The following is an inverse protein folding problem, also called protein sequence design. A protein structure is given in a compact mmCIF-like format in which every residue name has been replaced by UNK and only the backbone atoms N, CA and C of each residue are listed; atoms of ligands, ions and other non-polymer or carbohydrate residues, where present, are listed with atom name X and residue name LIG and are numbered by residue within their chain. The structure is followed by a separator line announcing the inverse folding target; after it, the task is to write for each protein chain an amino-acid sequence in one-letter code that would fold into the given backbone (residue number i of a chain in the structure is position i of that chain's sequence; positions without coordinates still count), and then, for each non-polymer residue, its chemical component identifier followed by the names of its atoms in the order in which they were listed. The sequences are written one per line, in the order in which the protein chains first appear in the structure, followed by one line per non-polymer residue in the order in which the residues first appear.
data_IF_942989345363
#
_entry.id   IF_942989345363
#
_cell.length_a   1.000
_cell.length_b   1.000
_cell.length_c   1.000
_cell.angle_alpha   90.00
_cell.angle_beta   90.00
_cell.angle_gamma   90.00
#
_symmetry.space_group_name_H-M   'P 1'
#
loop_
_entity.id
_entity.type
_entity.pdbx_description
1 polymer ?
#
# COMPACT_ATOMS: atom_id res chain seq x y z
N UNK A 1 9.45 56.78 -47.84
CA UNK A 1 8.41 56.25 -46.76
C UNK A 1 8.04 57.43 -45.88
N UNK A 2 6.87 58.40 -45.84
CA UNK A 2 6.15 58.53 -44.76
C UNK A 2 5.86 58.12 -43.46
N UNK A 3 6.09 59.34 -42.79
CA UNK A 3 5.78 58.63 -41.13
C UNK A 3 4.19 58.24 -41.11
N UNK A 4 3.70 58.72 -41.70
CA UNK A 4 1.94 57.88 -41.80
C UNK A 4 2.06 56.53 -41.84
N UNK A 5 2.77 55.88 -42.87
CA UNK A 5 2.93 54.68 -43.64
C UNK A 5 3.53 53.56 -42.47
N UNK A 6 4.85 54.12 -41.34
CA UNK A 6 5.18 53.62 -40.13
C UNK A 6 4.10 53.27 -39.03
N UNK A 7 3.46 54.21 -38.70
CA UNK A 7 2.41 54.30 -37.90
C UNK A 7 1.36 53.66 -38.04
N UNK A 8 0.85 53.60 -39.52
CA UNK A 8 -0.39 52.04 -39.79
C UNK A 8 0.43 50.70 -39.89
N UNK A 9 1.24 50.39 -40.24
CA UNK A 9 2.03 49.36 -39.82
C UNK A 9 2.59 49.00 -38.47
N UNK A 10 3.08 49.60 -37.43
CA UNK A 10 2.48 49.39 -36.09
C UNK A 10 1.62 49.21 -35.79
N UNK A 11 0.26 49.54 -36.14
CA UNK A 11 -1.22 49.33 -35.52
C UNK A 11 -1.68 48.13 -35.89
N UNK A 12 -1.05 47.59 -37.23
CA UNK A 12 -1.39 46.42 -37.84
C UNK A 12 -0.77 45.16 -36.95
N UNK A 13 0.37 45.71 -36.72
CA UNK A 13 1.57 44.46 -35.85
C UNK A 13 0.96 44.09 -34.58
N UNK A 14 0.37 45.52 -33.70
CA UNK A 14 0.26 45.57 -32.61
C UNK A 14 -1.44 44.37 -32.47
N UNK A 15 -2.66 45.08 -33.10
CA UNK A 15 -3.30 44.33 -33.32
C UNK A 15 -3.56 42.57 -33.60
N UNK A 16 -2.53 42.17 -34.78
CA UNK A 16 -2.10 41.19 -34.95
C UNK A 16 -1.06 40.24 -33.87
N UNK A 17 -0.88 41.11 -32.87
CA UNK A 17 0.36 40.72 -31.75
C UNK A 17 -0.49 40.02 -30.76
N UNK A 18 -2.09 41.11 -30.38
CA UNK A 18 -3.28 41.19 -29.38
C UNK A 18 -3.89 39.94 -29.74
N UNK A 19 -4.23 39.59 -31.25
CA UNK A 19 -4.55 38.60 -32.13
C UNK A 19 -4.23 37.33 -31.51
N UNK A 20 -3.15 36.79 -31.49
CA UNK A 20 -2.25 35.92 -31.25
C UNK A 20 -2.29 35.88 -29.43
N UNK A 21 -1.89 36.34 -28.83
CA UNK A 21 -1.88 36.80 -27.42
C UNK A 21 -3.63 36.30 -26.94
N UNK A 22 -4.28 36.83 -27.39
CA UNK A 22 -5.61 36.01 -27.26
C UNK A 22 -6.11 35.01 -27.46
N UNK A 23 -5.74 33.97 -28.95
CA UNK A 23 -6.01 33.11 -28.73
C UNK A 23 -5.24 32.16 -28.40
N UNK A 24 -4.00 32.43 -27.92
CA UNK A 24 -3.00 31.58 -27.20
C UNK A 24 -3.68 31.38 -25.62
N UNK A 25 -4.45 32.58 -25.08
CA UNK A 25 -4.75 32.59 -23.67
C UNK A 25 -5.85 31.86 -23.97
N UNK A 26 -6.60 32.11 -24.26
CA UNK A 26 -7.94 31.42 -24.79
C UNK A 26 -7.76 29.90 -24.52
N UNK A 27 -6.56 29.31 -25.55
CA UNK A 27 -6.27 27.62 -25.46
C UNK A 27 -6.23 27.51 -24.64
N UNK A 28 -5.05 28.30 -23.42
CA UNK A 28 -4.42 27.72 -22.47
C UNK A 28 -5.60 27.71 -21.48
N UNK A 29 -6.56 28.87 -21.42
CA UNK A 29 -7.98 28.85 -20.31
C UNK A 29 -8.51 27.33 -20.81
N UNK A 30 -9.02 27.29 -21.80
CA UNK A 30 -9.86 26.36 -21.87
C UNK A 30 -8.98 24.81 -21.76
N UNK A 31 -7.70 24.47 -22.04
CA UNK A 31 -6.84 23.24 -21.27
C UNK A 31 -7.00 23.44 -20.17
N UNK A 32 -6.41 23.98 -19.12
CA UNK A 32 -6.82 24.69 -18.08
C UNK A 32 -8.23 24.48 -17.06
N UNK A 33 -9.42 24.89 -18.10
CA UNK A 33 -10.88 24.27 -17.48
C UNK A 33 -11.13 22.96 -18.11
N UNK A 34 -10.67 21.72 -18.76
CA UNK A 34 -10.94 21.03 -19.18
C UNK A 34 -9.97 20.14 -18.41
N UNK A 35 -8.99 20.47 -17.88
CA UNK A 35 -7.93 19.62 -16.62
C UNK A 35 -9.03 19.50 -15.88
N UNK A 36 -9.14 20.80 -15.44
CA UNK A 36 -9.89 21.05 -13.93
C UNK A 36 -11.16 20.12 -13.74
N UNK A 37 -11.85 20.22 -15.07
CA UNK A 37 -13.62 19.39 -15.01
C UNK A 37 -12.97 17.86 -14.62
N UNK A 38 -11.57 17.40 -15.40
CA UNK A 38 -11.11 16.13 -15.27
C UNK A 38 -11.24 15.67 -13.39
N UNK A 39 -10.19 16.73 -13.11
CA UNK A 39 -10.01 16.95 -11.72
C UNK A 39 -11.10 16.75 -11.02
N UNK A 40 -12.05 17.17 -10.98
CA UNK A 40 -13.95 17.07 -10.15
C UNK A 40 -13.98 16.10 -10.61
N UNK A 41 -14.40 15.53 -11.93
CA UNK A 41 -14.72 13.98 -11.56
C UNK A 41 -14.17 13.05 -10.70
N UNK A 42 -12.63 12.82 -11.20
CA UNK A 42 -11.84 12.39 -10.76
C UNK A 42 -12.06 12.28 -9.32
N UNK A 43 -12.10 13.89 -8.53
CA UNK A 43 -12.10 13.52 -7.06
C UNK A 43 -13.34 13.02 -6.57
N UNK A 44 -14.45 13.26 -7.47
CA UNK A 44 -15.87 12.56 -6.64
C UNK A 44 -15.88 10.99 -7.22
N UNK A 45 -15.24 10.53 -8.35
CA UNK A 45 -15.23 9.22 -8.36
C UNK A 45 -14.13 8.15 -7.41
N UNK A 46 -13.32 9.35 -6.86
CA UNK A 46 -12.47 8.97 -5.61
C UNK A 46 -13.23 8.62 -4.52
N UNK A 47 -14.03 9.90 -3.99
CA UNK A 47 -14.55 9.56 -3.09
C UNK A 47 -15.84 8.80 -3.14
N UNK A 48 -16.29 8.87 -4.32
CA UNK A 48 -17.44 7.65 -4.08
C UNK A 48 -16.78 6.23 -4.24
N UNK A 49 -16.05 5.56 -4.42
CA UNK A 49 -15.18 4.29 -4.21
C UNK A 49 -14.66 4.20 -2.34
N UNK A 50 -14.23 5.77 -2.02
CA UNK A 50 -13.64 5.66 -0.10
C UNK A 50 -15.02 5.79 0.33
N UNK A 51 -16.17 6.17 -0.45
CA UNK A 51 -17.35 5.76 1.08
C UNK A 51 -17.99 4.03 0.81
N UNK A 52 -17.04 3.25 -0.03
CA UNK A 52 -17.54 1.74 -0.35
C UNK A 52 -16.90 1.26 1.18
N UNK A 53 -18.23 0.50 1.88
CA UNK A 53 -17.47 -0.30 3.29
C UNK A 53 -16.59 -1.70 2.45
N UNK A 54 -17.41 -2.02 1.63
CA UNK A 54 -17.37 -3.56 1.06
C UNK A 54 -15.57 -3.12 0.43
N UNK A 55 -14.46 -4.19 1.26
CA UNK A 55 -13.49 -4.20 0.31
C UNK A 55 -13.56 -4.74 -1.15
N UNK A 56 -13.92 -5.56 -1.56
CA UNK A 56 -13.82 -6.40 -2.49
C UNK A 56 -14.38 -5.08 -4.19
N UNK A 57 -16.14 -4.67 -3.33
CA UNK A 57 -16.69 -3.88 -4.39
C UNK A 57 -15.62 -2.25 -4.56
N UNK A 58 -14.73 -1.85 -3.36
CA UNK A 58 -13.77 -0.74 -3.34
C UNK A 58 -12.93 -0.72 -4.20
N UNK A 59 -12.64 -1.95 -4.32
CA UNK A 59 -10.84 -2.39 -5.50
C UNK A 59 -11.73 -1.98 -6.19
N UNK A 60 -13.01 -3.05 -6.83
CA UNK A 60 -14.01 -2.99 -8.34
C UNK A 60 -14.05 -1.51 -8.84
N UNK A 61 -14.36 -0.34 -8.09
CA UNK A 61 -14.23 0.91 -8.38
C UNK A 61 -13.14 1.31 -8.55
N UNK A 62 -12.12 1.48 -7.73
CA UNK A 62 -10.46 1.83 -8.00
C UNK A 62 -9.76 1.48 -9.13
N UNK A 63 -10.53 0.18 -9.68
CA UNK A 63 -9.68 -0.84 -11.12
C UNK A 63 -10.29 0.00 -11.83
N UNK A 64 -11.60 1.08 -11.92
CA UNK A 64 -12.54 1.66 -13.46
C UNK A 64 -11.77 3.21 -13.44
N UNK A 65 -11.06 3.68 -12.40
CA UNK A 65 -10.62 5.38 -12.31
C UNK A 65 -9.68 5.15 -13.76
N UNK A 66 -9.76 6.12 -14.03
CA UNK A 66 -9.10 6.64 -15.18
C UNK A 66 -8.43 8.45 -15.20
N UNK A 67 -7.19 8.92 -14.72
CA UNK A 67 -5.83 7.79 -14.99
C UNK A 67 -5.75 6.89 -13.63
N UNK A 68 -4.88 5.67 -14.03
CA UNK A 68 -4.23 4.80 -12.97
C UNK A 68 -3.35 5.64 -12.20
N UNK A 69 -3.65 5.91 -11.18
CA UNK A 69 -2.52 7.39 -9.93
C UNK A 69 -1.72 6.49 -9.23
N UNK A 70 -0.72 6.22 -9.09
CA UNK A 70 0.53 5.60 -8.10
C UNK A 70 -0.89 5.74 -6.88
N UNK A 71 -1.52 6.87 -6.12
CA UNK A 71 -2.02 6.94 -4.99
C UNK A 71 -3.33 6.12 -5.52
N UNK A 72 -4.15 5.77 -6.48
CA UNK A 72 -5.23 5.00 -6.16
C UNK A 72 -4.59 3.69 -6.63
N UNK A 73 -3.24 3.23 -7.02
CA UNK A 73 -3.34 1.50 -6.71
C UNK A 73 -2.74 1.63 -5.17
N UNK A 74 -2.07 2.25 -4.38
CA UNK A 74 -1.86 2.18 -3.12
C UNK A 74 -3.26 1.87 -2.57
N UNK A 75 -4.63 2.43 -2.76
CA UNK A 75 -5.45 2.62 -2.15
C UNK A 75 -5.90 0.66 -2.75
N UNK A 76 -5.66 0.27 -3.79
CA UNK A 76 -6.25 -0.35 -4.01
C UNK A 76 -5.49 -1.43 -2.39
N UNK A 77 -4.08 -1.53 -2.65
CA UNK A 77 -2.75 -2.39 -2.24
C UNK A 77 -3.50 -2.21 -0.48
N UNK A 78 -3.96 -1.03 -0.42
CA UNK A 78 -4.45 -0.78 1.50
C UNK A 78 -5.71 -1.60 1.88
N UNK A 79 -6.66 -1.50 0.66
CA UNK A 79 -7.73 -2.28 0.77
C UNK A 79 -7.79 -3.89 0.66
N UNK A 80 -6.71 -4.70 0.04
CA UNK A 80 -6.06 -5.78 -0.49
C UNK A 80 -5.63 -6.24 1.27
N UNK A 81 -5.04 -5.36 2.06
CA UNK A 81 -4.44 -5.65 3.01
C UNK A 81 -5.31 -5.95 4.32
N UNK A 82 -6.60 -4.96 4.12
CA UNK A 82 -7.60 -4.96 5.48
C UNK A 82 -8.31 -6.30 5.10
N UNK A 83 -8.68 -6.71 3.60
CA UNK A 83 -9.10 -8.19 3.83
C UNK A 83 -8.62 -8.98 3.79
N UNK A 84 -7.00 -9.23 3.50
CA UNK A 84 -6.19 -10.29 4.60
C UNK A 84 -5.86 -10.34 5.77
N UNK A 85 -6.20 -9.05 6.34
CA UNK A 85 -6.62 -9.20 7.92
C UNK A 85 -8.00 -10.17 7.88
N UNK A 86 -8.79 -9.76 7.51
CA UNK A 86 -9.87 -10.35 7.88
C UNK A 86 -10.15 -11.71 7.76
N UNK A 87 -9.00 -12.11 6.20
CA UNK A 87 -9.13 -13.36 6.29
C UNK A 87 -8.25 -14.50 7.21
N UNK A 88 -6.91 -13.64 7.96
CA UNK A 88 -6.45 -14.78 8.36
C UNK A 88 -7.42 -14.56 9.67
N UNK A 89 -8.22 -13.82 10.49
CA UNK A 89 -9.13 -13.22 11.84
C UNK A 89 -10.16 -14.68 11.58
N UNK A 90 -10.60 -14.58 10.36
CA UNK A 90 -11.73 -16.02 9.40
C UNK A 90 -10.67 -17.32 9.81
N UNK A 91 -9.75 -17.64 9.35
CA UNK A 91 -9.02 -19.26 9.47
C UNK A 91 -8.12 -19.13 11.02
N UNK A 92 -8.27 -18.35 11.72
CA UNK A 92 -7.45 -18.56 13.15
C UNK A 92 -9.43 -18.94 13.93
N UNK A 93 -9.96 -18.22 13.86
CA UNK A 93 -11.13 -18.47 14.01
C UNK A 93 -11.70 -20.39 13.81
N UNK A 94 -12.04 -20.36 12.69
CA UNK A 94 -12.22 -21.72 12.14
C UNK A 94 -10.94 -23.01 12.90
N UNK A 95 -9.66 -22.42 12.86
CA UNK A 95 -8.80 -23.45 13.77
C UNK A 95 -9.01 -23.66 15.09
N UNK A 96 -9.48 -22.55 15.76
CA UNK A 96 -10.04 -22.56 17.20
C UNK A 96 -10.97 -23.71 17.04
N UNK A 97 -11.75 -23.36 16.54
CA UNK A 97 -13.45 -24.79 16.36
C UNK A 97 -13.06 -25.93 15.37
N UNK A 98 -12.94 -27.15 15.80
CA UNK A 98 -12.23 -28.27 15.06
C UNK A 98 -13.36 -28.59 14.46
N UNK A 99 -14.60 -28.28 14.96
CA UNK A 99 -15.68 -28.76 13.71
C UNK A 99 -15.50 -28.36 12.44
N UNK A 100 -14.44 -26.82 11.82
CA UNK A 100 -14.89 -26.43 10.75
C UNK A 100 -13.07 -26.76 10.20
N UNK A 101 -12.62 -27.78 10.73
CA UNK A 101 -11.15 -27.94 10.38
C UNK A 101 -10.99 -28.45 8.97
N UNK A 102 -12.39 -29.00 7.77
CA UNK A 102 -12.37 -29.26 7.09
C UNK A 102 -12.31 -27.90 5.87
N UNK A 103 -12.78 -26.97 6.36
CA UNK A 103 -12.77 -25.44 5.40
C UNK A 103 -11.23 -24.83 5.39
N UNK A 104 -10.70 -25.30 6.60
CA UNK A 104 -8.95 -24.66 7.23
C UNK A 104 -8.63 -24.63 5.40
N UNK A 105 -8.63 -25.67 4.84
CA UNK A 105 -7.71 -26.03 3.51
C UNK A 105 -7.89 -25.08 2.72
N UNK A 106 -9.52 -24.71 2.27
CA UNK A 106 -10.03 -23.58 1.57
C UNK A 106 -9.92 -22.52 1.74
N UNK A 107 -10.03 -22.20 3.01
CA UNK A 107 -9.39 -20.67 3.40
C UNK A 107 -8.32 -20.21 3.84
N UNK A 108 -7.25 -21.07 3.97
CA UNK A 108 -5.53 -20.88 3.43
C UNK A 108 -5.65 -20.76 2.09
N UNK A 109 -5.87 -21.22 1.30
CA UNK A 109 -5.58 -21.28 -0.27
C UNK A 109 -6.55 -19.88 -0.86
N UNK A 110 -7.53 -19.64 0.03
CA UNK A 110 -8.00 -18.24 -0.44
C UNK A 110 -7.17 -17.05 -0.20
N UNK A 111 -6.52 -17.12 1.37
CA UNK A 111 -5.59 -16.11 1.66
C UNK A 111 -4.45 -15.65 0.65
N UNK A 112 -3.95 -16.97 0.59
CA UNK A 112 -2.76 -17.27 -0.51
C UNK A 112 -2.78 -16.85 -1.46
N UNK A 113 -3.88 -16.85 -2.77
CA UNK A 113 -4.46 -16.26 -3.81
C UNK A 113 -4.17 -14.97 -3.55
N UNK A 114 -5.31 -14.52 -2.65
CA UNK A 114 -5.40 -13.03 -2.07
C UNK A 114 -3.95 -12.36 -2.25
N UNK A 115 -2.67 -12.99 -1.28
CA UNK A 115 -1.78 -12.35 -1.34
C UNK A 115 -0.74 -12.14 -2.27
N UNK A 116 -0.93 -13.55 -3.24
CA UNK A 116 -0.33 -12.94 -4.43
C UNK A 116 -0.85 -12.03 -5.27
N UNK A 117 -2.27 -11.95 -4.92
CA UNK A 117 -2.34 -11.06 -6.35
C UNK A 117 -1.81 -9.33 -5.50
N UNK A 118 -1.75 -9.28 -4.29
CA UNK A 118 -1.00 -7.92 -3.25
C UNK A 118 0.14 -7.97 -3.92
N UNK A 119 0.71 -8.87 -3.77
CA UNK A 119 2.47 -9.09 -4.07
C UNK A 119 2.82 -8.62 -5.66
N UNK A 120 1.69 -9.26 -6.14
CA UNK A 120 1.85 -8.67 -8.17
C UNK A 120 1.18 -7.34 -8.17
N UNK A 121 0.74 -6.61 -7.18
CA UNK A 121 0.20 -5.45 -7.61
C UNK A 121 1.20 -4.66 -6.95
N UNK A 122 1.97 -4.86 -5.54
CA UNK A 122 3.13 -4.24 -5.34
C UNK A 122 4.37 -4.30 -6.26
N UNK A 123 4.27 -5.53 -6.51
CA UNK A 123 5.62 -5.64 -7.84
C UNK A 123 5.30 -4.90 -9.37
N UNK A 124 4.10 -4.92 -9.36
CA UNK A 124 3.93 -3.58 -10.53
C UNK A 124 4.18 -2.66 -10.32
N UNK A 125 3.75 -1.99 -9.28
CA UNK A 125 4.45 -0.56 -8.70
C UNK A 125 5.40 0.06 -8.73
N UNK A 126 6.27 -0.87 -8.44
CA UNK A 126 7.57 -0.90 -8.17
C UNK A 126 8.52 -1.24 -8.82
N UNK A 127 7.97 -1.49 -10.14
CA UNK A 127 8.76 -1.57 -11.50
C UNK A 127 9.29 -0.24 -11.95
N UNK A 128 8.94 0.66 -11.64
CA UNK A 128 9.42 2.55 -12.01
C UNK A 128 9.35 2.96 -10.75
N UNK A 129 10.20 2.33 -9.57
CA UNK A 129 10.25 2.51 -8.22
C UNK A 129 10.72 4.26 -8.21
N UNK A 130 11.56 4.65 -8.80
CA UNK A 130 11.90 6.17 -9.18
C UNK A 130 11.23 6.96 -9.25
N UNK A 131 10.28 6.78 -10.11
CA UNK A 131 9.07 7.51 -10.57
C UNK A 131 8.55 8.09 -9.50
N UNK A 132 8.31 7.07 -8.43
CA UNK A 132 7.14 7.35 -7.37
C UNK A 132 7.85 8.45 -6.12
N UNK A 133 7.01 8.63 -5.53
CA UNK A 133 6.91 9.88 -5.03
C UNK A 133 7.17 8.85 -3.08
N UNK A 134 8.20 9.46 -2.76
CA UNK A 134 8.75 9.01 -1.48
C UNK A 134 7.26 8.26 -0.30
N UNK A 135 6.91 9.10 -0.28
CA UNK A 135 5.58 9.29 0.65
C UNK A 135 4.40 7.81 -0.09
N UNK A 136 4.58 7.83 -1.24
CA UNK A 136 4.20 6.19 -1.98
C UNK A 136 5.24 5.09 -1.84
N UNK A 137 5.94 5.27 -2.06
CA UNK A 137 6.85 4.36 -1.99
C UNK A 137 7.70 3.40 -0.52
N UNK A 138 7.13 4.02 0.56
CA UNK A 138 7.53 3.44 1.44
C UNK A 138 6.51 2.67 2.04
N UNK A 139 5.08 3.26 1.47
CA UNK A 139 3.56 2.33 1.95
C UNK A 139 3.91 0.92 1.20
N UNK A 140 4.26 0.93 -0.46
CA UNK A 140 3.96 0.06 -1.12
C UNK A 140 5.66 -1.18 -0.45
N UNK A 141 6.52 -0.51 -0.24
CA UNK A 141 7.54 -1.53 0.42
C UNK A 141 6.80 -2.12 1.98
N UNK A 142 6.46 -1.27 2.18
CA UNK A 142 6.07 -1.87 3.83
C UNK A 142 5.11 -2.62 3.23
N UNK A 143 3.88 -2.43 2.73
CA UNK A 143 3.03 -3.62 2.35
C UNK A 143 3.45 -4.75 1.47
N UNK A 144 3.92 -4.79 0.76
CA UNK A 144 4.99 -5.68 0.05
C UNK A 144 5.51 -6.90 1.13
N UNK A 145 6.31 -5.90 1.87
CA UNK A 145 7.17 -6.72 3.74
C UNK A 145 5.74 -7.90 3.77
N UNK A 146 4.91 -6.52 4.46
CA UNK A 146 3.60 -7.41 5.42
C UNK A 146 3.01 -8.23 5.03
N UNK A 147 2.71 -8.69 3.67
CA UNK A 147 2.40 -9.69 2.30
C UNK A 147 3.08 -11.12 2.50
N UNK A 148 4.51 -10.85 1.98
CA UNK A 148 5.55 -11.61 1.81
C UNK A 148 5.65 -12.49 3.34
N UNK A 149 6.04 -11.48 4.68
CA UNK A 149 5.47 -12.02 6.07
C UNK A 149 4.41 -12.78 6.11
N UNK A 150 3.24 -12.69 6.00
CA UNK A 150 2.50 -13.30 6.26
C UNK A 150 1.92 -14.45 5.19
N UNK A 151 2.93 -14.26 3.83
CA UNK A 151 2.63 -15.79 2.92
C UNK A 151 3.50 -16.50 3.74
N UNK A 152 4.77 -16.23 4.63
CA UNK A 152 6.06 -17.34 4.91
C UNK A 152 4.67 -18.01 5.62
N UNK A 153 4.21 -17.60 7.55
CA UNK A 153 3.63 -17.94 8.30
C UNK A 153 2.59 -18.92 7.32
N UNK A 154 2.04 -18.92 6.37
CA UNK A 154 0.64 -19.49 6.02
C UNK A 154 1.89 -20.99 5.25
N UNK A 155 2.85 -20.64 4.56
CA UNK A 155 4.06 -21.70 4.54
C UNK A 155 4.21 -22.97 5.41
N UNK A 156 4.61 -22.02 6.64
CA UNK A 156 4.62 -22.92 7.34
C UNK A 156 3.97 -23.61 8.31
N UNK A 157 2.74 -23.46 8.17
CA UNK A 157 1.16 -23.90 8.53
C UNK A 157 1.09 -25.60 7.09
N UNK A 158 1.36 -24.81 5.76
CA UNK A 158 1.59 -26.08 4.95
C UNK A 158 2.29 -26.72 4.78
N UNK A 159 3.57 -26.92 5.91
CA UNK A 159 4.10 -27.56 6.14
C UNK A 159 5.30 -27.81 5.00
N UNK A 160 5.68 -26.08 4.62
CA UNK A 160 6.69 -26.26 3.15
C UNK A 160 7.84 -26.24 4.04
N UNK A 161 8.63 -26.62 3.23
CA UNK A 161 10.54 -26.17 3.24
C UNK A 161 10.69 -25.02 4.09
N UNK A 162 11.49 -25.17 5.06
CA UNK A 162 12.00 -24.17 6.00
C UNK A 162 12.57 -23.33 5.27
N UNK A 163 13.46 -23.48 4.28
CA UNK A 163 14.60 -22.95 3.68
C UNK A 163 13.90 -21.62 2.79
N UNK A 164 12.60 -22.49 2.01
CA UNK A 164 11.61 -21.38 1.16
C UNK A 164 11.58 -20.59 1.92
N UNK A 165 10.43 -20.78 3.60
CA UNK A 165 9.88 -19.77 4.41
C UNK A 165 11.19 -18.66 4.73
N UNK A 166 12.17 -19.03 4.99
CA UNK A 166 13.42 -18.00 5.32
C UNK A 166 13.76 -17.65 4.26
N UNK A 167 13.83 -17.67 2.94
CA UNK A 167 14.01 -17.18 1.66
C UNK A 167 12.71 -15.82 2.22
N UNK A 168 11.80 -16.29 2.08
CA UNK A 168 10.48 -15.30 2.28
C UNK A 168 10.57 -14.45 3.11
N UNK A 169 10.94 -14.66 4.41
CA UNK A 169 11.09 -13.89 5.60
C UNK A 169 12.34 -12.67 5.54
N UNK A 170 13.22 -13.19 4.29
CA UNK A 170 14.50 -12.28 4.01
C UNK A 170 14.17 -11.36 3.18
N UNK A 171 13.21 -11.23 2.24
CA UNK A 171 12.96 -10.54 1.04
C UNK A 171 11.94 -9.32 1.57
N UNK A 172 11.14 -10.48 2.89
CA UNK A 172 10.35 -9.03 3.87
C UNK A 172 10.66 -7.91 4.73
N UNK A 173 11.83 -8.61 4.94
CA UNK A 173 13.52 -7.49 5.80
C UNK A 173 13.82 -6.82 4.45
N UNK A 174 13.92 -6.75 3.42
CA UNK A 174 14.74 -6.23 2.54
C UNK A 174 13.68 -5.82 2.26
N UNK A 175 12.41 -5.60 2.10
CA UNK A 175 11.47 -4.72 1.76
C UNK A 175 11.29 -3.61 3.22
N UNK A 176 10.70 -4.22 3.82
CA UNK A 176 10.89 -3.19 5.22
C UNK A 176 11.99 -2.07 5.09
N UNK A 177 13.89 -2.38 5.34
CA UNK A 177 14.49 -1.60 4.78
C UNK A 177 14.22 -0.54 3.60
N UNK A 178 13.65 -1.30 2.75
CA UNK A 178 13.40 0.00 1.42
C UNK A 178 12.38 0.78 1.70
N UNK A 179 11.69 0.58 2.59
CA UNK A 179 10.21 1.31 3.16
C UNK A 179 11.00 2.28 4.42
N UNK A 180 11.75 1.78 5.17
CA UNK A 180 12.41 2.59 5.81
C UNK A 180 12.96 3.92 5.31
N UNK A 181 14.17 3.71 4.45
CA UNK A 181 14.91 4.07 3.46
C UNK A 181 14.02 5.14 2.84
N UNK A 182 12.62 4.95 2.23
CA UNK A 182 12.06 5.84 1.55
C UNK A 182 10.89 6.52 2.35
N UNK A 183 10.62 6.32 3.74
CA UNK A 183 9.92 7.04 4.73
C UNK A 183 10.90 7.92 5.23
N UNK A 184 11.97 7.64 5.52
CA UNK A 184 12.99 8.70 5.79
C UNK A 184 12.85 9.86 4.85
N UNK A 185 13.07 9.77 3.49
CA UNK A 185 13.22 11.13 2.38
C UNK A 185 12.25 11.50 2.30
N UNK A 186 10.73 10.76 3.29
CA UNK A 186 9.48 11.19 3.00
C UNK A 186 9.33 12.86 3.61
N UNK A 187 8.82 13.59 3.43
CA UNK A 187 8.21 14.41 4.32
C UNK A 187 7.09 14.27 5.55
N UNK A 188 6.91 13.28 5.88
CA UNK A 188 5.86 12.65 6.85
C UNK A 188 5.83 12.54 8.45
N UNK A 189 4.96 12.40 8.89
CA UNK A 189 4.56 12.28 10.51
C UNK A 189 6.22 11.67 11.23
N UNK A 190 6.54 11.95 12.18
CA UNK A 190 7.48 11.42 12.99
C UNK A 190 6.73 9.40 13.25
N UNK A 191 5.69 9.15 13.70
CA UNK A 191 4.60 8.22 13.88
C UNK A 191 4.70 7.25 12.60
N UNK A 192 4.23 7.81 11.25
CA UNK A 192 4.39 6.83 10.24
C UNK A 192 5.80 6.93 10.15
N UNK A 193 7.01 7.44 10.04
CA UNK A 193 7.91 7.61 10.21
C UNK A 193 8.53 6.23 10.38
N UNK A 194 8.10 5.53 11.59
CA UNK A 194 8.20 4.73 12.86
C UNK A 194 7.76 3.52 12.60
N UNK A 195 6.65 3.23 11.26
CA UNK A 195 5.97 2.11 11.20
C UNK A 195 6.54 1.43 10.65
N UNK A 196 7.18 1.46 9.01
CA UNK A 196 8.18 0.06 8.70
C UNK A 196 9.13 -0.37 9.63
N UNK A 197 9.69 0.72 10.51
CA UNK A 197 11.03 0.21 11.51
C UNK A 197 10.20 -0.77 12.66
N UNK A 198 8.92 -0.42 13.00
CA UNK A 198 8.23 -1.09 14.01
C UNK A 198 8.15 -2.46 13.54
N UNK A 199 7.70 -2.49 12.16
CA UNK A 199 7.59 -3.91 11.48
C UNK A 199 8.43 -4.67 11.54
N UNK A 200 9.78 -3.81 10.78
CA UNK A 200 11.13 -4.51 10.68
C UNK A 200 11.69 -5.01 12.08
N UNK A 201 11.51 -4.02 13.51
CA UNK A 201 12.06 -4.89 14.50
C UNK A 201 11.23 -5.61 15.33
N UNK A 202 9.99 -5.98 14.32
CA UNK A 202 8.97 -7.08 14.69
C UNK A 202 9.60 -8.90 14.59
N UNK A 203 9.93 -8.26 13.03
CA UNK A 203 10.44 -9.57 12.43
C UNK A 203 11.71 -9.74 13.15
N UNK A 204 12.86 -8.96 13.48
CA UNK A 204 14.53 -9.32 13.34
C UNK A 204 14.62 -9.38 15.19
N UNK A 205 13.82 -8.55 15.80
CA UNK A 205 13.98 -8.68 17.40
C UNK A 205 13.13 -9.62 17.80
N UNK A 206 12.55 -10.40 17.24
CA UNK A 206 11.72 -11.94 17.83
C UNK A 206 12.46 -12.90 17.30
N UNK A 207 14.09 -12.69 16.60
CA UNK A 207 14.44 -13.51 15.85
C UNK A 207 14.23 -15.17 15.39
N UNK A 208 12.81 -14.33 14.48
CA UNK A 208 12.14 -15.70 14.26
C UNK A 208 12.94 -16.66 12.95
N UNK A 209 13.85 -16.18 12.18
CA UNK A 209 14.89 -16.74 11.52
C UNK A 209 15.64 -17.64 12.14
N UNK A 210 16.17 -17.39 13.20
CA UNK A 210 16.89 -18.39 14.12
C UNK A 210 15.89 -19.34 14.83
N UNK A 211 14.93 -18.58 15.12
CA UNK A 211 13.90 -19.89 15.27
C UNK A 211 13.31 -21.31 14.74
N UNK A 212 13.09 -20.82 13.46
CA UNK A 212 12.64 -21.46 12.40
C UNK A 212 14.27 -22.20 12.24
N UNK A 213 15.31 -21.82 12.19
CA UNK A 213 16.97 -22.42 12.00
C UNK A 213 16.62 -23.56 13.12
N UNK A 214 16.27 -23.58 14.50
CA UNK A 214 16.56 -24.23 15.39
C UNK A 214 15.09 -24.75 15.71
N UNK A 215 13.70 -24.76 15.16
CA UNK A 215 13.30 -25.20 14.88
C UNK A 215 13.61 -26.62 13.87
N UNK A 216 14.04 -26.38 12.66
CA UNK A 216 14.59 -27.53 12.01
C UNK A 216 15.11 -28.83 12.50
N UNK A 217 15.80 -28.94 13.91
CA UNK A 217 16.36 -29.36 14.53
C UNK A 217 15.73 -30.21 15.62
N UNK A 218 14.38 -29.72 16.29
CA UNK A 218 13.24 -30.32 16.92
C UNK A 218 12.03 -30.04 16.74
N UNK A 219 11.47 -31.62 15.98
CA UNK A 219 10.28 -31.54 15.27
C UNK A 219 9.03 -31.40 16.36
N UNK A 220 9.26 -31.76 17.91
CA UNK A 220 8.00 -30.88 18.87
C UNK A 220 8.30 -30.00 19.10
N UNK A 221 9.05 -28.90 18.87
CA UNK A 221 9.14 -26.85 18.77
C UNK A 221 8.37 -26.38 17.54
N UNK A 222 8.19 -27.22 16.71
CA UNK A 222 7.17 -26.72 15.68
C UNK A 222 5.74 -26.59 16.16
N UNK A 223 5.10 -27.22 17.32
CA UNK A 223 4.16 -27.24 18.11
C UNK A 223 3.79 -25.73 18.87
N UNK A 224 5.36 -25.88 19.65
CA UNK A 224 5.56 -24.49 20.63
C UNK A 224 5.52 -22.89 19.66
N UNK A 225 6.43 -23.25 18.29
CA UNK A 225 6.34 -22.32 17.84
C UNK A 225 4.94 -21.75 17.11
N UNK A 226 3.79 -22.41 16.94
CA UNK A 226 2.40 -22.48 16.83
C UNK A 226 1.69 -21.81 17.60
N UNK A 227 1.96 -22.20 18.65
CA UNK A 227 1.76 -21.71 19.81
C UNK A 227 1.87 -20.66 20.76
N UNK A 228 2.95 -19.99 20.55
CA UNK A 228 3.46 -18.80 20.42
C UNK A 228 3.04 -17.60 19.48
N UNK A 229 3.03 -17.94 18.31
CA UNK A 229 2.37 -17.70 17.04
C UNK A 229 0.92 -16.83 17.51
N UNK A 230 0.00 -17.74 17.85
CA UNK A 230 -1.39 -17.46 18.39
C UNK A 230 -1.57 -16.61 19.06
N UNK A 231 -0.55 -16.23 20.03
CA UNK A 231 -0.49 -15.29 20.72
C UNK A 231 0.37 -14.12 20.88
N UNK A 232 0.71 -13.80 19.69
CA UNK A 232 1.09 -12.74 18.90
C UNK A 232 0.46 -12.20 17.86
N UNK A 233 -0.64 -12.32 16.96
CA UNK A 233 -1.18 -11.38 16.47
C UNK A 233 -1.93 -10.98 17.04
N UNK A 234 -1.17 -9.41 16.85
CA UNK A 234 -1.81 -8.30 17.97
C UNK A 234 -3.38 -8.31 17.51
N UNK A 235 -4.10 -7.98 18.08
CA UNK A 235 -5.83 -8.14 18.60
C UNK A 235 -5.89 -6.28 18.09
N UNK A 236 -4.61 -5.70 18.27
CA UNK A 236 -4.92 -4.49 17.37
C UNK A 236 -4.02 -3.62 16.46
N UNK A 237 -5.17 -4.08 15.51
CA UNK A 237 -4.94 -3.98 14.01
C UNK A 237 -4.56 -2.06 14.45
N UNK A 238 -3.17 -1.72 13.85
CA UNK A 238 -2.90 0.06 14.14
C UNK A 238 -3.41 0.24 12.49
N UNK A 239 -4.85 0.48 12.49
CA UNK A 239 -5.30 1.74 12.07
C UNK A 239 -6.98 2.13 12.73
N UNK A 240 -6.66 2.95 13.98
CA UNK A 240 -8.00 3.44 14.27
C UNK A 240 -7.21 5.08 14.55
N UNK A 241 -7.61 5.80 13.80
CA UNK A 241 -7.49 7.04 13.48
C UNK A 241 -8.44 7.99 14.58
N UNK A 242 -7.87 8.71 15.88
CA UNK A 242 -8.21 9.89 16.68
C UNK A 242 -8.88 9.07 18.22
N UNK A 243 -7.83 9.39 18.63
CA UNK A 243 -8.00 9.91 20.07
C UNK A 243 -6.39 10.18 20.88
N UNK A 244 -6.64 11.49 21.34
CA UNK A 244 -5.43 12.04 21.89
C UNK A 244 -5.19 11.22 23.50
N UNK A 245 -4.43 10.51 23.79
CA UNK A 245 -3.79 9.69 24.85
C UNK A 245 -3.17 11.42 25.83
N UNK A 246 -3.48 11.81 26.43
CA UNK A 246 -3.57 12.72 27.57
C UNK A 246 -4.26 11.68 28.21
N UNK A 247 -3.75 11.36 29.54
CA UNK A 247 -3.45 11.22 30.86
C UNK A 247 -2.25 10.52 31.63
N UNK A 248 -1.92 11.35 31.81
CA UNK A 248 -0.43 11.03 32.83
C UNK A 248 -1.29 10.39 34.55
N UNK A 249 -0.51 9.34 34.72
CA UNK A 249 0.75 9.06 36.21
C UNK A 249 -0.52 8.45 37.18
N UNK A 250 0.19 7.94 38.22
CA UNK A 250 0.33 7.37 38.96
C UNK A 250 -0.64 7.16 40.37
N UNK A 251 -0.94 6.01 41.15
CA UNK A 251 -0.04 5.69 42.19
C UNK A 251 0.08 4.01 42.06
#
# INVERSE_FOLDING_TARGET
MTKNSRITVAIILLSVGFLLCSVYSFRQYRSSAAQEQQYRVLQHELQTADAIADDPAAIIAYKKLTPSLPEIQLRIVQRQWRSALSLIQSLQRIRYHGELQNETGASSARLKSHLTEMLDQCSTMLVDAASLRADVLWQVYNASGSAKLMNAFLMLDDQQSADKVQGVIRDALTDFKAAIEAADRAGISPLQRNIPRWNFELLNGEQYIKKIEAARTDMEKNQALKENLETLIPEMGGYAPGEPIETKIKK
#
